data_IF_593343261938
#
_entry.id   IF_593343261938
#
_cell.length_a   1.000
_cell.length_b   1.000
_cell.length_c   1.000
_cell.angle_alpha   90.00
_cell.angle_beta   90.00
_cell.angle_gamma   90.00
#
_symmetry.space_group_name_H-M   'P 1'
#
loop_
_entity.id
_entity.type
_entity.pdbx_description
1 polymer ?
#
# COMPACT_ATOMS: atom_id res chain seq x y z
N UNK A 1 -14.51 12.49 -24.34
CA UNK A 1 -14.14 11.37 -23.98
C UNK A 1 -15.31 10.73 -24.66
N UNK A 2 -15.37 9.39 -25.68
CA UNK A 2 -16.35 8.58 -25.78
C UNK A 2 -16.08 7.41 -25.06
N UNK A 3 -17.41 6.95 -24.53
CA UNK A 3 -17.67 5.63 -23.63
C UNK A 3 -16.46 4.63 -24.35
N UNK A 4 -16.26 4.49 -25.44
CA UNK A 4 -15.16 3.30 -25.69
C UNK A 4 -14.13 4.24 -25.52
N UNK A 5 -13.38 4.81 -25.62
CA UNK A 5 -12.12 5.42 -25.27
C UNK A 5 -11.85 5.29 -23.77
N UNK A 6 -13.07 5.76 -22.86
CA UNK A 6 -12.72 5.50 -21.75
C UNK A 6 -13.25 4.15 -21.23
N UNK A 7 -13.53 3.18 -21.55
CA UNK A 7 -13.37 1.39 -21.24
C UNK A 7 -12.12 1.13 -21.68
N UNK A 8 -11.46 1.49 -22.55
CA UNK A 8 -10.33 1.32 -23.29
C UNK A 8 -9.14 2.01 -22.06
N UNK A 9 -9.12 2.54 -21.75
CA UNK A 9 -8.29 3.58 -21.41
C UNK A 9 -8.20 2.84 -19.69
N UNK A 10 -9.32 2.30 -18.85
CA UNK A 10 -9.65 1.95 -17.73
C UNK A 10 -8.97 0.24 -17.95
N UNK A 11 -9.16 -0.41 -19.03
CA UNK A 11 -8.86 -1.82 -19.45
C UNK A 11 -7.38 -1.68 -19.27
N UNK A 12 -7.01 -0.85 -20.14
CA UNK A 12 -5.31 -0.64 -20.09
C UNK A 12 -4.86 0.12 -18.69
N UNK A 13 -5.49 0.39 -18.02
CA UNK A 13 -5.04 0.71 -16.33
C UNK A 13 -5.05 -0.44 -15.77
N UNK A 14 -6.48 -1.19 -15.60
CA UNK A 14 -6.24 -2.65 -14.78
C UNK A 14 -5.45 -3.42 -15.42
N UNK A 15 -4.84 -3.68 -16.75
CA UNK A 15 -3.91 -4.56 -16.91
C UNK A 15 -2.56 -4.26 -16.56
N UNK A 16 -2.01 -3.00 -16.46
CA UNK A 16 -0.98 -2.84 -15.51
C UNK A 16 -0.88 -2.72 -14.32
N UNK A 17 -1.83 -3.55 -13.20
CA UNK A 17 -2.02 -3.64 -12.23
C UNK A 17 -0.89 -5.33 -11.77
N UNK A 18 0.44 -5.44 -11.14
CA UNK A 18 0.48 -6.52 -10.94
C UNK A 18 -0.49 -7.93 -10.54
N UNK A 19 -0.19 -9.14 -11.48
CA UNK A 19 -1.00 -10.12 -10.32
C UNK A 19 -0.69 -10.08 -8.62
N UNK A 20 0.66 -9.99 -8.23
CA UNK A 20 1.08 -9.87 -7.08
C UNK A 20 0.96 -8.79 -6.07
N UNK A 21 -0.20 -7.30 -6.30
CA UNK A 21 -0.14 -6.88 -5.49
C UNK A 21 -1.70 -6.86 -4.45
N UNK A 22 -0.83 -6.64 -3.47
CA UNK A 22 -1.70 -6.61 -1.95
C UNK A 22 -2.66 -6.02 -2.19
N UNK A 23 -3.64 -6.62 -1.03
CA UNK A 23 -5.41 -5.62 -0.79
C UNK A 23 -4.43 -5.16 0.51
N UNK A 24 -5.30 -4.29 1.47
CA UNK A 24 -5.13 -3.63 3.02
C UNK A 24 -5.10 -4.77 3.94
N UNK A 25 -6.07 -5.29 3.63
CA UNK A 25 -6.07 -6.44 4.59
C UNK A 25 -5.23 -7.59 4.30
N UNK A 26 -4.67 -7.74 3.42
CA UNK A 26 -3.55 -8.76 3.48
C UNK A 26 -1.88 -8.22 3.92
N UNK A 27 -1.94 -6.87 3.40
CA UNK A 27 -1.13 -6.17 3.79
C UNK A 27 -0.71 -5.81 5.44
N UNK A 28 -1.94 -5.03 6.19
CA UNK A 28 -2.16 -5.60 7.15
C UNK A 28 -1.96 -6.91 8.60
N UNK A 29 -1.93 -7.97 7.54
CA UNK A 29 -1.91 -9.24 8.35
C UNK A 29 -0.37 -9.45 8.11
N UNK A 30 0.04 -8.80 7.24
CA UNK A 30 1.64 -9.07 7.12
C UNK A 30 1.98 -8.54 8.16
N UNK A 31 2.24 -6.95 8.70
CA UNK A 31 2.48 -5.83 8.73
C UNK A 31 2.45 -6.42 10.64
N UNK A 32 1.02 -6.66 11.08
CA UNK A 32 0.81 -7.92 12.26
C UNK A 32 2.04 -8.45 12.69
N UNK A 33 2.90 -9.30 11.78
CA UNK A 33 3.18 -10.19 12.10
C UNK A 33 4.52 -9.90 12.06
N UNK A 34 4.88 -8.55 11.52
CA UNK A 34 6.34 -8.32 11.98
C UNK A 34 7.46 -7.97 13.14
N UNK A 35 8.69 -8.25 13.45
CA UNK A 35 9.02 -7.94 13.92
C UNK A 35 9.64 -6.69 14.06
N UNK A 36 10.04 -6.17 15.79
CA UNK A 36 10.54 -4.80 15.54
C UNK A 36 12.00 -5.10 15.09
N UNK A 37 12.34 -3.96 14.52
CA UNK A 37 13.76 -3.74 13.79
C UNK A 37 13.08 -4.00 12.03
N UNK A 38 12.37 -5.12 11.53
CA UNK A 38 11.80 -5.64 10.25
C UNK A 38 11.46 -4.23 9.36
N UNK A 39 11.81 -4.06 8.04
CA UNK A 39 11.50 -3.70 6.64
C UNK A 39 10.88 -4.42 5.72
N UNK A 40 10.03 -3.88 5.23
CA UNK A 40 9.08 -4.55 4.20
C UNK A 40 9.21 -3.55 3.25
N UNK A 41 8.28 -3.94 1.46
CA UNK A 41 8.09 -3.18 0.48
C UNK A 41 7.17 -3.82 0.21
N UNK A 42 5.84 -3.47 0.09
CA UNK A 42 4.92 -4.73 -0.42
C UNK A 42 4.15 -3.72 -2.17
N UNK A 43 4.35 -4.38 -3.08
CA UNK A 43 2.87 -4.03 -4.40
C UNK A 43 1.77 -3.91 -3.69
N UNK A 44 0.72 -2.91 -3.96
CA UNK A 44 -0.85 -2.52 -3.28
C UNK A 44 -1.14 -2.61 -4.41
N UNK A 45 -2.45 -2.87 -4.74
CA UNK A 45 -3.69 -2.62 -5.13
C UNK A 45 -4.18 -1.34 -5.48
N UNK A 46 -4.44 -0.63 -6.18
CA UNK A 46 -4.85 0.77 -6.30
C UNK A 46 -6.30 0.99 -6.53
N UNK A 47 -6.60 -0.66 -6.64
CA UNK A 47 -8.23 -0.80 -6.60
C UNK A 47 -8.94 -0.95 -5.55
N UNK A 48 -8.21 -1.41 -4.39
CA UNK A 48 -8.38 -1.11 -2.66
C UNK A 48 -8.96 0.09 -1.94
N UNK A 49 -9.81 0.34 -2.05
CA UNK A 49 -10.78 2.05 -1.50
C UNK A 49 -9.97 1.84 -0.25
N UNK A 50 -8.72 1.66 0.11
CA UNK A 50 -8.32 1.63 1.31
C UNK A 50 -6.70 2.64 0.82
N UNK A 51 -6.73 1.55 -0.23
CA UNK A 51 -5.35 2.39 -1.04
C UNK A 51 -5.07 3.18 -2.40
N UNK A 52 -6.40 2.74 -2.65
CA UNK A 52 -6.66 4.07 -4.29
C UNK A 52 -5.61 5.03 -4.57
N UNK A 53 -5.63 5.94 -2.92
CA UNK A 53 -4.84 7.29 -3.17
C UNK A 53 -3.79 7.45 -2.02
N UNK A 54 -3.40 8.64 -2.18
CA UNK A 54 -2.10 9.04 -1.00
C UNK A 54 -2.66 9.55 0.35
N UNK A 55 -4.15 9.80 -0.13
CA UNK A 55 -4.80 10.11 1.37
C UNK A 55 -5.43 8.96 2.10
N UNK A 56 -6.08 7.83 1.31
CA UNK A 56 -6.06 6.32 1.73
C UNK A 56 -4.87 5.68 2.39
N UNK A 57 -4.06 5.78 2.08
CA UNK A 57 -2.73 5.25 2.11
C UNK A 57 -2.04 5.71 3.23
N UNK A 58 -2.44 6.96 3.61
CA UNK A 58 -2.07 7.85 4.70
C UNK A 58 -2.84 7.40 6.15
N UNK A 59 -4.01 7.30 6.18
CA UNK A 59 -5.06 6.71 6.84
C UNK A 59 -4.69 5.60 6.84
N UNK A 60 -4.79 4.39 6.39
CA UNK A 60 -4.60 3.12 6.08
C UNK A 60 -3.16 2.86 7.35
N UNK A 61 -2.15 3.95 6.69
CA UNK A 61 -1.05 3.79 7.57
C UNK A 61 -1.35 4.51 9.03
N UNK A 62 -1.96 5.11 9.51
CA UNK A 62 -2.26 5.63 10.94
C UNK A 62 -2.66 4.52 11.37
N UNK A 63 -3.95 4.00 11.36
CA UNK A 63 -4.53 3.12 11.06
C UNK A 63 -3.46 1.41 11.47
N UNK A 64 -2.41 1.31 11.25
CA UNK A 64 -1.62 0.25 11.35
C UNK A 64 -0.50 0.49 12.34
N UNK A 65 -0.69 2.07 12.32
CA UNK A 65 1.04 2.26 13.47
C UNK A 65 -0.23 2.67 14.68
N UNK A 66 -1.24 2.54 14.49
CA UNK A 66 -2.08 2.03 16.38
C UNK A 66 -2.12 1.04 17.08
N UNK A 67 -1.91 -0.02 15.43
CA UNK A 67 -2.09 -1.64 15.75
C UNK A 67 -0.87 -1.85 16.23
N UNK A 68 0.69 -1.51 15.84
CA UNK A 68 1.53 -1.98 16.33
C UNK A 68 2.07 -0.65 17.83
N UNK A 69 1.46 -0.33 17.94
CA UNK A 69 2.00 0.70 19.29
C UNK A 69 2.77 1.60 18.51
N UNK A 70 2.57 2.53 17.71
CA UNK A 70 3.09 4.08 17.46
C UNK A 70 4.57 3.62 16.95
N UNK A 71 5.21 2.43 16.87
CA UNK A 71 6.72 2.53 16.02
C UNK A 71 6.40 2.20 14.85
N UNK A 72 5.29 2.29 13.78
CA UNK A 72 5.31 2.03 12.56
C UNK A 72 5.92 3.57 11.64
N UNK A 73 6.91 3.25 10.88
CA UNK A 73 7.30 4.19 9.73
C UNK A 73 6.77 3.63 8.22
N UNK A 74 6.22 4.72 7.30
CA UNK A 74 6.11 4.02 6.13
C UNK A 74 6.50 5.62 4.98
N UNK A 75 6.53 4.90 3.98
CA UNK A 75 6.72 5.51 2.72
C UNK A 75 5.54 5.11 1.54
N UNK A 76 5.78 5.98 0.23
CA UNK A 76 4.45 5.56 -0.79
C UNK A 76 5.92 5.62 -2.04
N UNK A 77 5.57 4.81 -3.19
CA UNK A 77 6.25 5.43 -4.21
C UNK A 77 5.13 5.12 -5.10
N UNK A 78 4.11 6.08 -5.81
CA UNK A 78 3.08 5.84 -6.78
C UNK A 78 3.47 6.35 -8.32
N UNK A 79 3.88 5.44 -9.16
CA UNK A 79 3.74 6.32 -10.44
C UNK A 79 2.62 5.14 -11.58
N UNK A 80 1.49 5.99 -11.60
CA UNK A 80 -0.13 5.50 -12.28
C UNK A 80 0.63 5.34 -13.91
N UNK A 81 1.44 6.08 -14.36
CA UNK A 81 1.79 5.78 -16.03
C UNK A 81 2.34 4.33 -15.81
N UNK A 82 2.90 4.08 -15.02
CA UNK A 82 4.30 2.83 -14.81
C UNK A 82 3.34 1.58 -14.04
N UNK A 83 2.43 1.82 -13.74
CA UNK A 83 1.86 -0.04 -12.86
C UNK A 83 2.43 0.49 -11.42
N UNK A 84 3.22 1.23 -10.87
CA UNK A 84 4.25 1.41 -9.72
C UNK A 84 3.31 1.77 -8.21
N UNK A 85 3.13 0.49 -7.76
CA UNK A 85 2.50 0.90 -6.60
C UNK A 85 3.05 0.43 -4.64
N UNK A 86 4.02 1.00 -4.97
CA UNK A 86 4.82 0.95 -3.69
C UNK A 86 4.39 0.90 -1.98
N UNK A 87 4.53 0.38 -1.26
CA UNK A 87 4.11 0.47 -0.13
C UNK A 87 5.53 0.26 0.82
N UNK A 88 6.43 0.80 1.58
CA UNK A 88 7.51 0.14 2.11
C UNK A 88 7.06 0.78 4.11
N UNK A 89 7.03 -0.11 4.60
CA UNK A 89 6.61 -0.09 5.63
C UNK A 89 8.01 -1.09 7.04
N UNK A 90 8.51 0.14 8.20
CA UNK A 90 8.96 -0.17 9.19
C UNK A 90 8.50 -0.37 10.51
N UNK A 91 8.82 -1.29 10.82
CA UNK A 91 8.68 -1.69 12.35
C UNK A 91 10.03 -1.14 13.40
N UNK A 92 10.07 -0.21 14.20
CA UNK A 92 11.24 0.63 14.93
C UNK A 92 11.25 -0.24 16.06
N UNK A 93 12.43 -0.63 16.00
CA UNK A 93 13.40 -1.20 17.11
C UNK A 93 12.54 -0.34 18.59
N UNK A 94 12.04 -1.09 19.56
CA UNK A 94 11.72 -0.54 20.59
C UNK A 94 12.98 -0.25 21.55
N UNK A 95 13.62 0.81 21.83
CA UNK A 95 14.65 1.30 22.11
C UNK A 95 14.31 0.82 23.62
N UNK A 96 14.83 -0.05 24.78
CA UNK A 96 14.58 -0.26 25.72
C UNK A 96 15.72 0.88 26.34
N UNK A 97 14.39 1.56 27.10
CA UNK A 97 14.80 2.52 28.62
C UNK A 97 15.18 1.46 29.83
#
# INVERSE_FOLDING_TARGET
MKPDEFEDAVNRYLSLIPKDSLKADQIEEVVLKMKPGEKRTFRFDPRDTKLCGVKELQYFQAALDMKVNHILTGSYEVDVRRGKYFYTIVIGAKVGK
#
